data_IF_199490324350
#
_entry.id   IF_199490324350
#
_cell.length_a   1.000
_cell.length_b   1.000
_cell.length_c   1.000
_cell.angle_alpha   90.00
_cell.angle_beta   90.00
_cell.angle_gamma   90.00
#
_symmetry.space_group_name_H-M   'P 1'
#
loop_
_entity.id
_entity.type
_entity.pdbx_description
1 polymer ?
#
# COMPACT_ATOMS: atom_id res chain seq x y z
N UNK A 1 7.10 11.92 5.24
CA UNK A 1 6.51 10.18 4.50
C UNK A 1 5.10 10.12 4.76
N UNK A 2 4.35 9.71 3.77
CA UNK A 2 2.94 9.06 3.88
C UNK A 2 3.08 7.49 3.15
N UNK A 3 2.40 6.33 4.26
CA UNK A 3 2.57 5.49 3.26
C UNK A 3 0.88 4.99 3.34
N UNK A 4 0.12 4.68 2.42
CA UNK A 4 -1.43 4.50 2.24
C UNK A 4 -1.53 3.20 1.59
N UNK A 5 -2.22 1.99 2.41
CA UNK A 5 -2.26 0.80 1.73
C UNK A 5 -3.86 0.74 1.23
N UNK A 6 -4.06 0.06 0.14
CA UNK A 6 -5.22 0.02 -0.45
C UNK A 6 -5.62 -1.89 -0.02
N UNK A 7 -6.27 -2.39 0.78
CA UNK A 7 -6.53 -3.68 1.11
C UNK A 7 -8.25 -4.29 1.42
N UNK A 8 -7.77 -5.88 1.99
CA UNK A 8 -9.55 -6.42 2.47
C UNK A 8 -8.89 -7.51 3.41
N UNK A 9 -9.50 -7.78 4.25
CA UNK A 9 -9.20 -8.40 5.26
C UNK A 9 -9.41 -9.99 5.03
N UNK A 10 -10.05 -10.11 3.59
CA UNK A 10 -9.67 -11.63 3.29
C UNK A 10 -8.74 -11.82 2.27
N UNK A 11 -7.78 -10.96 2.27
CA UNK A 11 -6.45 -10.97 1.39
C UNK A 11 -5.40 -11.19 2.12
N UNK A 12 -4.60 -12.49 1.94
CA UNK A 12 -3.48 -12.84 2.76
C UNK A 12 -2.64 -11.94 2.35
N UNK A 13 -1.97 -11.23 0.68
CA UNK A 13 -1.21 -10.55 0.62
C UNK A 13 -1.45 -9.05 0.99
N UNK A 14 -2.33 -8.68 1.62
CA UNK A 14 -2.53 -7.59 2.28
C UNK A 14 -2.04 -7.83 3.49
N UNK A 15 -2.41 -8.82 4.00
CA UNK A 15 -2.04 -9.14 5.60
C UNK A 15 -0.62 -9.20 5.70
N UNK A 16 0.06 -10.03 4.53
CA UNK A 16 1.57 -10.35 4.93
C UNK A 16 2.07 -8.55 4.76
N UNK A 17 2.02 -8.24 3.84
CA UNK A 17 2.22 -6.73 4.07
C UNK A 17 2.47 -5.72 4.50
N UNK A 18 1.27 -5.68 5.14
CA UNK A 18 1.18 -4.88 6.61
C UNK A 18 2.10 -5.53 8.05
N UNK A 19 2.30 -6.45 8.08
CA UNK A 19 2.65 -7.27 8.99
C UNK A 19 4.20 -6.52 8.42
N UNK A 20 4.76 -7.47 7.43
CA UNK A 20 6.20 -6.79 7.18
C UNK A 20 6.17 -5.16 7.43
N UNK A 21 5.75 -4.46 6.73
CA UNK A 21 5.64 -2.82 7.44
C UNK A 21 5.66 -2.95 8.96
N UNK A 22 4.97 -3.31 10.00
CA UNK A 22 4.86 -3.45 11.08
C UNK A 22 6.15 -3.62 11.60
N UNK A 23 6.79 -4.82 11.10
CA UNK A 23 7.75 -5.55 11.42
C UNK A 23 9.41 -4.54 11.22
N UNK A 24 9.33 -3.55 10.69
CA UNK A 24 10.23 -2.41 9.65
C UNK A 24 9.85 -0.84 10.58
N UNK A 25 8.94 -1.00 11.61
CA UNK A 25 8.02 0.43 12.21
C UNK A 25 8.09 1.19 11.18
N UNK A 26 7.05 0.99 9.42
CA UNK A 26 6.90 1.65 8.95
C UNK A 26 5.45 2.14 9.30
N UNK A 27 5.13 3.00 9.60
CA UNK A 27 3.91 3.68 9.68
C UNK A 27 2.60 4.13 8.62
N UNK A 28 1.81 3.46 8.43
CA UNK A 28 0.77 3.36 7.49
C UNK A 28 -0.50 3.63 7.95
N UNK A 29 -1.69 4.30 6.88
CA UNK A 29 -2.64 4.19 6.65
C UNK A 29 -3.46 3.29 5.70
N UNK A 30 -4.13 2.49 6.28
CA UNK A 30 -4.85 1.34 6.07
C UNK A 30 -5.84 1.96 4.70
N UNK A 31 -6.71 1.68 3.83
CA UNK A 31 -7.69 1.96 3.17
C UNK A 31 -8.07 0.58 2.78
N UNK A 32 -9.03 -0.15 3.79
CA UNK A 32 -9.96 -1.32 3.15
C UNK A 32 -10.78 -0.61 2.03
N UNK A 33 -10.90 -1.74 1.06
CA UNK A 33 -11.64 -1.73 -0.17
C UNK A 33 -13.26 -2.28 -0.07
N UNK A 34 -13.13 -3.36 1.01
CA UNK A 34 -14.66 -3.21 1.39
C UNK A 34 -15.89 -1.97 1.46
N UNK A 35 -15.71 -0.67 1.68
CA UNK A 35 -15.98 0.71 1.73
C UNK A 35 -15.81 1.05 0.48
N UNK A 36 -16.62 0.92 -0.63
CA UNK A 36 -16.85 1.23 -1.94
C UNK A 36 -16.08 2.86 -2.31
N UNK A 37 -16.23 3.14 -1.48
CA UNK A 37 -15.44 4.91 -1.76
C UNK A 37 -14.26 4.47 -1.71
N UNK A 38 -13.11 3.71 -1.15
CA UNK A 38 -12.25 3.65 -1.28
C UNK A 38 -11.94 2.30 -1.94
N UNK A 39 -12.65 2.17 -2.79
CA UNK A 39 -12.51 1.13 -4.37
C UNK A 39 -12.08 2.05 -5.30
N UNK A 40 -13.75 3.13 -5.49
CA UNK A 40 -13.67 4.16 -6.66
C UNK A 40 -12.23 4.55 -6.47
N UNK A 41 -11.58 5.02 -5.05
CA UNK A 41 -10.22 6.14 -4.90
C UNK A 41 -9.56 5.18 -5.49
N UNK A 42 -9.36 3.85 -5.07
CA UNK A 42 -8.24 2.90 -5.81
C UNK A 42 -8.39 2.90 -7.13
N UNK A 43 -9.53 2.76 -7.85
CA UNK A 43 -9.44 2.73 -9.56
C UNK A 43 -9.21 3.89 -10.14
N UNK A 44 -9.73 4.75 -8.99
CA UNK A 44 -8.82 6.56 -9.46
C UNK A 44 -7.52 6.51 -9.70
N UNK A 45 -6.78 5.82 -9.01
CA UNK A 45 -5.20 5.56 -8.64
C UNK A 45 -4.50 4.71 -9.75
N UNK A 46 -5.63 4.12 -11.16
CA UNK A 46 -4.74 3.40 -11.82
C UNK A 46 -4.75 1.88 -11.33
N UNK A 47 -5.19 1.43 -9.61
CA UNK A 47 -5.27 0.56 -9.33
C UNK A 47 -6.29 -0.84 -9.47
N UNK A 48 -5.90 -2.00 -10.03
CA UNK A 48 -6.23 -2.95 -10.63
C UNK A 48 -6.89 -3.75 -9.60
N UNK A 49 -5.98 -4.24 -8.15
CA UNK A 49 -6.12 -5.14 -7.50
C UNK A 49 -5.57 -4.55 -5.78
N UNK A 50 -5.13 -5.23 -5.40
CA UNK A 50 -4.70 -5.47 -3.87
C UNK A 50 -3.99 -6.19 -3.38
N UNK A 51 -2.97 -6.51 -2.08
CA UNK A 51 -2.31 -5.00 -1.95
C UNK A 51 -1.99 -3.90 -3.00
N UNK A 52 -2.37 -2.61 -2.96
CA UNK A 52 -1.93 -1.41 -3.32
C UNK A 52 -1.22 -0.31 -2.62
N UNK A 53 -0.18 -0.15 -2.97
CA UNK A 53 0.63 0.96 -2.14
C UNK A 53 0.62 2.37 -2.80
N UNK A 54 0.28 2.95 -2.11
CA UNK A 54 1.16 4.70 -2.54
C UNK A 54 1.72 5.22 -1.35
N UNK A 55 3.46 5.81 -1.96
CA UNK A 55 4.20 5.95 -1.11
C UNK A 55 4.43 7.84 -1.43
N UNK A 56 3.67 8.47 -0.52
CA UNK A 56 4.82 9.66 -0.91
C UNK A 56 5.81 10.50 0.22
N UNK A 57 6.38 10.54 -0.53
CA UNK A 57 7.86 11.23 -0.04
C UNK A 57 7.99 12.65 -0.59
N UNK A 58 7.96 13.89 0.09
CA UNK A 58 8.26 15.16 -0.75
C UNK A 58 6.61 15.49 -1.63
N UNK A 59 7.67 15.91 -3.35
CA UNK A 59 7.15 15.86 -3.99
C UNK A 59 6.99 14.52 -5.26
N UNK A 60 7.61 13.50 -4.31
CA UNK A 60 7.35 12.28 -4.96
C UNK A 60 6.35 11.22 -4.96
N UNK A 61 5.06 10.77 -5.75
CA UNK A 61 4.37 10.11 -5.56
C UNK A 61 4.49 8.64 -6.33
N UNK A 62 5.04 7.31 -5.56
CA UNK A 62 4.76 6.02 -5.89
C UNK A 62 3.93 5.07 -5.55
N UNK A 63 3.65 4.62 -6.57
CA UNK A 63 2.55 3.68 -6.93
C UNK A 63 2.70 2.26 -6.88
N UNK A 64 2.61 1.13 -5.84
CA UNK A 64 3.13 -0.61 -5.96
C UNK A 64 1.66 -0.93 -5.93
N UNK A 65 1.89 -1.89 -7.06
CA UNK A 65 0.63 -3.14 -7.17
C UNK A 65 1.19 -4.01 -6.75
N UNK A 66 0.17 -4.90 -5.97
CA UNK A 66 0.45 -5.98 -5.19
C UNK A 66 1.75 -5.85 -4.58
N UNK A 67 1.70 -7.35 -3.63
CA UNK A 67 3.26 -7.74 -2.55
C UNK A 67 4.60 -7.80 -3.54
N UNK A 68 5.13 -6.23 -3.99
CA UNK A 68 6.18 -6.29 -4.30
C UNK A 68 7.30 -5.42 -3.07
N UNK A 69 8.06 -6.32 -2.64
CA UNK A 69 8.97 -6.00 -1.11
C UNK A 69 10.27 -4.94 -1.97
N UNK A 70 10.35 -5.72 -3.29
CA UNK A 70 11.74 -4.71 -4.11
C UNK A 70 11.20 -3.38 -4.48
N UNK A 71 10.46 -3.25 -5.13
CA UNK A 71 9.72 -1.94 -4.90
C UNK A 71 9.57 -1.25 -4.02
N UNK A 72 9.01 -1.70 -3.03
CA UNK A 72 8.61 -1.35 -1.37
C UNK A 72 9.90 -0.99 -0.78
N UNK A 73 10.83 -1.83 -0.74
CA UNK A 73 12.32 -1.50 -0.06
C UNK A 73 12.77 -0.19 -0.93
N UNK A 74 12.93 -0.18 -2.61
CA UNK A 74 13.45 0.89 -2.91
C UNK A 74 12.68 2.27 -2.56
N UNK A 75 10.95 2.19 -2.86
CA UNK A 75 10.56 3.55 -2.26
C UNK A 75 10.45 4.01 -1.34
N UNK A 76 10.65 3.10 -0.03
CA UNK A 76 10.86 3.22 1.10
C UNK A 76 12.15 3.65 1.61
N UNK A 77 13.11 3.29 1.10
CA UNK A 77 14.31 3.87 1.11
C UNK A 77 14.54 3.14 2.11
N UNK A 78 14.63 1.47 2.50
CA UNK A 78 15.00 0.70 3.60
C UNK A 78 15.67 -0.61 2.72
N UNK A 79 16.47 -1.05 3.73
CA UNK A 79 17.11 -2.40 3.67
C UNK A 79 16.50 -3.74 3.55
#
# INVERSE_FOLDING_TARGET
MLVEIYSSDECIYCVNLKEWLDNKNIQYKEKNVSNKKLLEDLKNLGGIGIPFTVIKNGDQTHKVAGLNYKKLQKYLEID
#
